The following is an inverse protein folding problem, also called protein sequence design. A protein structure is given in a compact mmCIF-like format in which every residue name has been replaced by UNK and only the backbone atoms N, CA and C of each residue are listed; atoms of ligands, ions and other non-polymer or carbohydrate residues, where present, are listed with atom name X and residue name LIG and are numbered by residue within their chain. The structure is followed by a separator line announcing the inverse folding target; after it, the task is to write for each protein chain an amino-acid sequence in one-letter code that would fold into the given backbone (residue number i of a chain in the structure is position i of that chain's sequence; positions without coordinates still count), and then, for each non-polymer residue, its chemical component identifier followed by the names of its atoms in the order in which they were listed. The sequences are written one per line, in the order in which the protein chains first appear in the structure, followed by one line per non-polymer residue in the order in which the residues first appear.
data_IF_063862704165
#
_entry.id   IF_063862704165
#
_cell.length_a   1.000
_cell.length_b   1.000
_cell.length_c   1.000
_cell.angle_alpha   90.00
_cell.angle_beta   90.00
_cell.angle_gamma   90.00
#
_symmetry.space_group_name_H-M   'P 1'
#
loop_
_entity.id
_entity.type
_entity.pdbx_description
1 polymer ?
#
# COMPACT_ATOMS: atom_id res chain seq x y z
N UNK A 1 -24.21 -12.53 21.04
CA UNK A 1 -24.68 -11.89 20.52
C UNK A 1 -25.00 -12.24 19.51
N UNK A 2 -26.25 -12.16 18.60
CA UNK A 2 -27.04 -12.45 17.44
C UNK A 2 -26.84 -11.54 15.86
N UNK A 3 -25.60 -12.08 15.35
CA UNK A 3 -25.97 -11.21 14.20
C UNK A 3 -27.01 -11.07 12.93
N UNK A 4 -27.49 -10.28 12.62
CA UNK A 4 -28.57 -10.31 11.80
C UNK A 4 -28.03 -9.82 10.31
N UNK A 5 -28.12 -10.62 9.69
CA UNK A 5 -27.65 -10.29 8.00
C UNK A 5 -29.08 -10.20 7.08
N UNK A 6 -30.05 -9.15 6.88
CA UNK A 6 -30.71 -9.10 6.12
C UNK A 6 -30.92 -9.41 4.45
N UNK A 7 -29.63 -8.94 4.14
CA UNK A 7 -29.27 -9.66 2.93
C UNK A 7 -28.78 -11.03 2.27
N UNK A 8 -29.94 -11.44 1.58
CA UNK A 8 -30.01 -13.12 1.31
C UNK A 8 -28.70 -13.74 1.14
N UNK A 9 -28.14 -12.72 -0.06
CA UNK A 9 -27.03 -13.35 -0.57
C UNK A 9 -25.80 -13.27 0.05
N UNK A 10 -25.44 -12.45 1.35
CA UNK A 10 -24.18 -12.43 2.27
C UNK A 10 -24.48 -13.94 3.17
N UNK A 11 -26.43 -13.94 3.64
CA UNK A 11 -26.41 -15.04 4.69
C UNK A 11 -25.84 -15.91 3.74
N UNK A 12 -26.16 -16.55 2.55
CA UNK A 12 -26.25 -17.39 1.14
C UNK A 12 -24.64 -17.54 1.99
N UNK A 13 -24.19 -16.57 1.26
CA UNK A 13 -22.11 -16.84 1.48
C UNK A 13 -21.57 -17.52 2.52
N UNK A 14 -21.80 -16.56 3.75
CA UNK A 14 -21.70 -16.84 5.54
C UNK A 14 -21.81 -18.42 5.19
N UNK A 15 -23.37 -18.98 5.06
CA UNK A 15 -24.00 -20.13 5.17
C UNK A 15 -22.97 -21.08 4.57
N UNK A 16 -22.56 -21.16 3.29
CA UNK A 16 -21.88 -22.00 2.08
C UNK A 16 -19.93 -21.99 3.00
N UNK A 17 -19.87 -21.09 3.30
CA UNK A 17 -18.17 -20.56 3.93
C UNK A 17 -18.45 -21.20 5.39
N UNK A 18 -19.39 -21.15 5.86
CA UNK A 18 -18.96 -22.22 7.44
C UNK A 18 -18.87 -23.60 7.29
N UNK A 19 -20.02 -23.97 5.84
CA UNK A 19 -20.25 -25.19 5.63
C UNK A 19 -18.65 -25.73 5.30
N UNK A 20 -17.55 -25.10 4.31
CA UNK A 20 -16.93 -25.18 3.36
C UNK A 20 -15.40 -25.55 4.84
N UNK A 21 -15.47 -24.88 6.07
CA UNK A 21 -14.42 -24.28 6.60
C UNK A 21 -15.03 -25.23 7.82
N UNK A 22 -16.26 -25.64 8.45
CA UNK A 22 -16.51 -26.13 9.54
C UNK A 22 -16.68 -25.18 10.84
N UNK A 23 -16.91 -23.76 10.25
CA UNK A 23 -16.87 -22.61 11.35
C UNK A 23 -18.09 -22.35 11.14
N UNK A 24 -18.44 -21.76 12.45
CA UNK A 24 -20.00 -20.99 12.54
C UNK A 24 -19.87 -19.69 11.68
N UNK A 25 -20.72 -19.42 10.99
CA UNK A 25 -21.18 -18.31 10.11
C UNK A 25 -20.66 -17.18 10.74
N UNK A 26 -20.55 -16.88 12.23
CA UNK A 26 -19.77 -15.88 12.77
C UNK A 26 -18.35 -15.91 13.14
N UNK A 27 -17.96 -16.56 13.15
CA UNK A 27 -16.54 -17.07 12.83
C UNK A 27 -16.04 -16.46 11.36
N UNK A 28 -16.40 -17.16 10.33
CA UNK A 28 -16.31 -16.86 9.36
C UNK A 28 -16.48 -15.86 9.04
N UNK A 29 -17.45 -15.02 9.05
CA UNK A 29 -17.41 -13.23 8.72
C UNK A 29 -16.42 -12.54 9.53
N UNK A 30 -16.05 -13.07 10.83
CA UNK A 30 -14.83 -12.55 11.50
C UNK A 30 -13.74 -12.64 10.59
N UNK A 31 -13.42 -13.73 10.41
CA UNK A 31 -12.38 -13.89 9.55
C UNK A 31 -12.49 -13.23 8.22
N UNK A 32 -13.18 -13.13 7.75
CA UNK A 32 -13.13 -12.19 6.45
C UNK A 32 -13.61 -10.70 6.66
N UNK A 33 -14.02 -10.24 7.47
CA UNK A 33 -13.55 -9.07 8.19
C UNK A 33 -12.20 -8.15 8.65
N UNK A 34 -11.60 -9.35 9.20
CA UNK A 34 -10.51 -9.11 9.44
C UNK A 34 -9.32 -8.74 8.06
N UNK A 35 -9.64 -10.06 7.95
CA UNK A 35 -8.79 -10.19 6.27
C UNK A 35 -8.71 -9.13 4.97
N UNK A 36 -10.26 -8.24 5.40
CA UNK A 36 -10.53 -7.23 4.98
C UNK A 36 -9.95 -6.02 5.27
N UNK A 37 -10.34 -5.87 6.76
CA UNK A 37 -9.55 -5.02 6.71
C UNK A 37 -7.99 -4.65 7.28
N UNK A 38 -7.19 -5.96 7.60
CA UNK A 38 -5.69 -6.39 7.80
C UNK A 38 -5.47 -5.93 6.36
N UNK A 39 -6.11 -5.92 4.44
CA UNK A 39 -5.91 -5.71 3.36
C UNK A 39 -5.94 -4.06 3.14
N UNK A 40 -6.85 -2.88 3.98
CA UNK A 40 -6.71 -1.78 3.77
C UNK A 40 -5.65 -1.26 4.32
N UNK A 41 -5.21 -0.09 3.35
CA UNK A 41 -4.20 0.89 3.98
C UNK A 41 -4.36 1.16 5.35
N UNK A 42 -3.94 1.50 6.27
CA UNK A 42 -4.28 2.46 7.30
C UNK A 42 -3.72 3.61 7.37
N UNK A 43 -4.78 4.81 7.10
CA UNK A 43 -4.21 5.97 7.33
C UNK A 43 -2.45 6.84 7.44
N UNK A 44 -2.15 6.18 8.14
CA UNK A 44 -0.59 6.31 8.40
C UNK A 44 0.14 5.86 7.19
N UNK A 45 -0.55 4.74 6.29
CA UNK A 45 0.49 4.24 5.01
C UNK A 45 -0.08 4.88 3.95
N UNK A 46 -1.12 5.23 4.22
CA UNK A 46 -2.09 6.15 2.69
C UNK A 46 -1.19 7.51 3.06
N UNK A 47 -1.38 8.46 3.98
CA UNK A 47 -0.46 9.33 4.18
C UNK A 47 1.18 9.52 4.17
N UNK A 48 1.66 7.94 4.40
CA UNK A 48 3.43 8.02 4.13
C UNK A 48 3.42 7.99 2.45
N UNK A 49 2.58 7.34 1.84
CA UNK A 49 2.93 6.91 0.59
C UNK A 49 2.10 8.59 -0.18
N UNK A 50 1.26 9.55 0.03
CA UNK A 50 1.38 10.49 -0.21
C UNK A 50 2.22 11.31 0.75
N UNK A 51 2.86 11.61 1.01
CA UNK A 51 4.09 11.90 1.46
C UNK A 51 5.29 11.84 0.47
N UNK A 52 5.62 10.56 0.53
CA UNK A 52 6.56 10.15 -0.74
C UNK A 52 6.54 10.44 -2.05
N UNK A 53 5.33 10.56 -2.26
CA UNK A 53 4.76 11.26 -3.57
C UNK A 53 4.94 12.55 -3.87
N UNK A 54 4.55 13.03 -2.63
CA UNK A 54 4.78 14.52 -2.99
C UNK A 54 6.50 15.40 -2.57
N UNK A 55 7.53 14.27 -1.68
CA UNK A 55 8.78 14.37 -2.11
C UNK A 55 9.56 14.08 -3.37
N UNK A 56 9.10 13.78 -3.77
CA UNK A 56 9.43 12.76 -5.27
C UNK A 56 8.80 13.79 -6.70
N UNK A 57 7.75 14.60 -5.75
CA UNK A 57 6.87 15.21 -7.25
C UNK A 57 8.24 16.72 -7.01
N UNK A 58 8.56 17.36 -5.66
CA UNK A 58 9.30 18.18 -5.22
C UNK A 58 10.75 18.01 -5.98
N UNK A 59 11.37 16.96 -5.42
CA UNK A 59 12.98 16.25 -6.00
C UNK A 59 12.33 16.52 -7.99
N UNK A 60 11.56 16.29 -8.73
CA UNK A 60 11.30 16.52 -9.80
C UNK A 60 11.22 17.61 -10.12
N UNK A 61 10.26 18.78 -9.83
CA UNK A 61 10.39 20.07 -9.85
C UNK A 61 11.74 20.94 -9.68
N UNK A 62 12.73 20.40 -8.81
CA UNK A 62 13.80 20.77 -8.54
C UNK A 62 15.10 20.53 -9.42
N UNK A 63 15.09 19.24 -9.48
CA UNK A 63 15.60 18.26 -10.45
C UNK A 63 16.02 18.77 -11.97
N UNK A 64 14.62 18.89 -12.35
CA UNK A 64 13.89 19.67 -14.23
C UNK A 64 14.33 21.04 -13.94
N UNK A 65 14.65 21.38 -13.11
CA UNK A 65 15.31 23.12 -13.13
C UNK A 65 16.99 22.91 -13.32
N UNK A 66 17.31 21.96 -12.69
CA UNK A 66 18.80 21.84 -13.23
C UNK A 66 19.19 20.82 -14.40
N UNK A 67 19.88 21.60 -15.11
CA UNK A 67 20.38 20.35 -16.69
C UNK A 67 21.46 19.56 -15.76
N UNK A 68 20.89 18.39 -15.12
CA UNK A 68 21.40 17.41 -14.65
C UNK A 68 21.52 16.20 -15.73
N UNK A 69 22.86 17.28 -16.53
CA UNK A 69 23.31 16.18 -17.12
C UNK A 69 24.04 15.02 -16.18
N UNK A 70 23.61 13.47 -16.53
CA UNK A 70 23.84 12.59 -15.46
C UNK A 70 25.51 12.17 -15.71
N UNK A 71 26.44 13.10 -14.99
CA UNK A 71 27.28 13.33 -14.23
C UNK A 71 27.91 11.27 -14.00
N UNK A 72 28.41 11.25 -14.89
CA UNK A 72 29.59 10.10 -14.70
C UNK A 72 30.73 9.77 -13.66
N UNK A 73 30.97 8.80 -13.12
CA UNK A 73 32.17 9.02 -11.92
C UNK A 73 33.48 9.96 -12.48
N UNK A 74 33.25 9.59 -13.97
CA UNK A 74 34.72 10.25 -14.57
C UNK A 74 34.48 11.77 -14.79
N UNK A 75 33.50 12.67 -14.76
CA UNK A 75 33.17 13.74 -14.69
C UNK A 75 33.42 14.66 -13.48
N UNK A 76 33.15 13.48 -12.09
CA UNK A 76 33.96 13.89 -10.70
C UNK A 76 35.21 14.36 -10.42
N UNK A 77 36.09 13.60 -11.08
CA UNK A 77 37.50 13.48 -11.24
C UNK A 77 38.63 14.53 -12.35
N UNK A 78 39.35 15.48 -12.49
CA UNK A 78 40.47 15.88 -13.12
C UNK A 78 41.36 13.96 -13.21
N UNK A 79 41.70 14.50 -14.67
CA UNK A 79 42.57 13.44 -14.91
C UNK A 79 43.91 13.30 -14.01
N UNK A 80 43.88 13.77 -13.23
CA UNK A 80 44.73 13.70 -11.51
C UNK A 80 44.06 12.60 -10.56
N UNK A 81 43.02 12.39 -10.88
CA UNK A 81 41.90 11.58 -9.65
C UNK A 81 41.65 12.59 -8.93
N UNK A 82 41.87 14.42 -8.80
CA UNK A 82 41.42 15.20 -7.77
C UNK A 82 39.94 15.80 -8.04
N UNK A 83 38.94 15.93 -7.36
CA UNK A 83 37.69 16.38 -7.13
C UNK A 83 37.84 17.75 -8.00
N UNK A 84 37.11 17.88 -9.16
CA UNK A 84 37.14 19.38 -9.68
C UNK A 84 35.98 20.51 -9.16
#
# INVERSE_FOLDING_TARGET
MSLNIKNPRVHDLARQAAARTGRSQTSVIELALRQLLDGLPTDDAASGRTRVDAILADLDVHLGRHDLTVLDHDDLYDDAGLPT
#
